data_IF_177868874684
#
_entry.id   IF_177868874684
#
_cell.length_a   1.000
_cell.length_b   1.000
_cell.length_c   1.000
_cell.angle_alpha   90.00
_cell.angle_beta   90.00
_cell.angle_gamma   90.00
#
_symmetry.space_group_name_H-M   'P 1'
#
loop_
_entity.id
_entity.type
_entity.pdbx_description
1 polymer ?
#
# COMPACT_ATOMS: atom_id res chain seq x y z
N UNK A 1 6.32 29.13 1.03
CA UNK A 1 6.96 28.33 2.09
C UNK A 1 5.81 27.63 3.05
N UNK A 2 5.61 26.54 2.49
CA UNK A 2 4.04 25.34 3.45
C UNK A 2 5.61 25.58 5.01
N UNK A 3 5.17 25.39 6.25
CA UNK A 3 5.38 25.06 7.37
C UNK A 3 5.17 23.72 7.71
N UNK A 4 6.55 23.16 7.47
CA UNK A 4 6.66 21.77 8.00
C UNK A 4 6.09 21.48 9.23
N UNK A 5 5.29 20.53 8.61
CA UNK A 5 4.16 19.96 10.07
C UNK A 5 4.91 18.86 10.80
N UNK A 6 5.15 19.27 11.95
CA UNK A 6 5.81 18.65 12.76
C UNK A 6 5.21 18.05 13.53
N UNK A 7 4.80 16.84 14.35
CA UNK A 7 4.47 16.29 15.55
C UNK A 7 4.77 16.71 16.52
N UNK A 8 3.68 16.99 17.67
CA UNK A 8 4.54 16.59 19.25
C UNK A 8 4.51 15.83 19.86
N UNK A 9 5.60 15.58 20.84
CA UNK A 9 5.95 14.42 21.66
C UNK A 9 4.57 13.41 22.13
N UNK A 10 3.31 14.26 22.16
CA UNK A 10 2.49 13.44 22.61
C UNK A 10 1.88 12.79 21.56
N UNK A 11 1.87 13.31 20.40
CA UNK A 11 0.96 13.11 19.26
C UNK A 11 2.29 11.47 18.63
N UNK A 12 3.74 11.68 18.42
CA UNK A 12 4.09 10.57 18.43
C UNK A 12 4.08 9.53 19.81
N UNK A 13 3.81 9.40 20.86
CA UNK A 13 3.89 8.76 21.72
C UNK A 13 2.43 8.31 21.36
N UNK A 14 1.41 8.79 21.38
CA UNK A 14 0.00 8.13 20.96
C UNK A 14 0.09 7.04 19.66
N UNK A 15 0.99 7.58 18.18
CA UNK A 15 1.00 6.61 17.35
C UNK A 15 2.21 5.54 17.46
N UNK A 16 2.64 5.89 18.27
CA UNK A 16 3.99 4.47 19.16
C UNK A 16 2.99 3.44 19.44
N UNK A 17 2.27 4.15 20.78
CA UNK A 17 1.02 3.42 21.55
C UNK A 17 0.50 2.92 20.18
N UNK A 18 -0.55 3.08 19.65
CA UNK A 18 -1.10 2.61 18.31
C UNK A 18 -0.47 1.69 17.67
N UNK A 19 0.40 1.17 16.83
CA UNK A 19 1.70 0.92 15.99
C UNK A 19 1.44 -0.19 16.97
N UNK A 20 1.72 -0.49 17.89
CA UNK A 20 2.49 -1.48 19.12
C UNK A 20 0.84 -2.26 19.62
N UNK A 21 -0.44 -1.78 19.55
CA UNK A 21 -1.49 -2.10 19.69
C UNK A 21 -2.01 -3.14 18.58
N UNK A 22 -1.78 -2.27 17.42
CA UNK A 22 -1.94 -2.98 16.17
C UNK A 22 -0.89 -4.45 16.15
N UNK A 23 0.00 -4.08 16.20
CA UNK A 23 1.00 -5.77 15.90
C UNK A 23 0.62 -6.35 17.04
N UNK A 24 0.24 -6.12 18.03
CA UNK A 24 -0.19 -7.39 19.02
C UNK A 24 -1.58 -7.85 18.77
N UNK A 25 -2.92 -7.24 18.09
CA UNK A 25 -3.70 -7.37 17.54
C UNK A 25 -3.46 -8.06 16.49
N UNK A 26 -2.52 -8.01 15.43
CA UNK A 26 -1.92 -8.91 14.62
C UNK A 26 -1.42 -9.94 15.09
N UNK A 27 -1.33 -10.11 16.42
CA UNK A 27 -0.19 -11.26 16.56
C UNK A 27 1.18 -11.31 16.59
N UNK A 28 1.98 -10.16 16.10
CA UNK A 28 2.94 -10.34 16.17
C UNK A 28 3.74 -9.48 17.51
N UNK A 29 4.41 -9.99 17.23
CA UNK A 29 5.44 -9.85 19.12
C UNK A 29 6.36 -9.57 18.73
N UNK A 30 7.37 -8.48 19.69
CA UNK A 30 9.13 -8.34 19.13
C UNK A 30 9.60 -7.54 17.84
N UNK A 31 10.42 -8.47 17.64
CA UNK A 31 11.02 -7.88 17.00
C UNK A 31 10.62 -9.16 15.52
N UNK A 32 9.77 -8.92 15.12
CA UNK A 32 9.47 -9.53 13.71
C UNK A 32 9.01 -8.75 12.73
N UNK A 33 9.48 -8.93 11.69
CA UNK A 33 9.05 -8.27 10.31
C UNK A 33 7.45 -8.68 9.86
N UNK A 34 6.39 -7.49 9.68
CA UNK A 34 5.37 -7.72 9.14
C UNK A 34 5.38 -8.20 7.54
N UNK A 35 6.04 -7.21 6.38
CA UNK A 35 6.75 -7.33 5.26
C UNK A 35 5.70 -7.88 4.58
N UNK A 36 5.31 -8.84 3.72
CA UNK A 36 4.26 -9.59 2.85
C UNK A 36 3.37 -9.90 3.71
N UNK A 37 3.37 -10.02 5.39
CA UNK A 37 1.97 -10.79 5.82
C UNK A 37 1.18 -9.58 5.82
N UNK A 38 1.26 -8.07 5.09
CA UNK A 38 0.64 -7.35 5.92
C UNK A 38 -1.10 -7.39 4.78
N UNK A 39 -0.57 -7.80 3.91
CA UNK A 39 -1.76 -8.68 2.83
C UNK A 39 -2.68 -9.70 3.95
N UNK A 40 -2.35 -10.59 4.09
CA UNK A 40 -3.05 -11.49 5.22
C UNK A 40 -3.72 -11.02 6.42
N UNK A 41 -3.14 -10.04 6.96
CA UNK A 41 -4.00 -9.20 7.95
C UNK A 41 -5.11 -8.05 7.90
N UNK A 42 -4.80 -7.35 6.74
CA UNK A 42 -5.88 -6.79 5.81
C UNK A 42 -7.23 -7.60 6.01
N UNK A 43 -6.89 -8.93 5.40
CA UNK A 43 -8.16 -10.41 5.27
C UNK A 43 -8.44 -10.90 6.47
N UNK A 44 -7.67 -10.83 7.29
CA UNK A 44 -8.06 -11.34 8.64
C UNK A 44 -9.01 -9.94 9.38
N UNK A 45 -8.85 -9.33 9.38
CA UNK A 45 -9.79 -7.96 9.76
C UNK A 45 -10.91 -7.68 8.81
N UNK A 46 -11.18 -8.45 7.81
CA UNK A 46 -12.47 -8.18 6.87
C UNK A 46 -11.91 -7.25 6.44
N UNK A 47 -11.16 -6.62 5.78
CA UNK A 47 -10.63 -5.12 5.18
C UNK A 47 -10.78 -6.18 3.67
N UNK A 48 -11.66 -5.70 3.15
CA UNK A 48 -11.29 -5.64 1.70
C UNK A 48 -10.68 -5.16 0.56
N UNK A 49 -9.15 -6.08 0.12
CA UNK A 49 -8.01 -5.16 -0.45
C UNK A 49 -8.86 -5.25 -1.97
N UNK A 50 -8.80 -4.30 -2.64
CA UNK A 50 -8.68 -3.80 -4.67
C UNK A 50 -7.44 -3.64 -5.06
N UNK A 51 -7.04 -4.72 -5.55
CA UNK A 51 -5.53 -4.03 -5.81
C UNK A 51 -5.86 -3.57 -7.84
N UNK A 52 -4.98 -2.40 -7.97
CA UNK A 52 -5.41 -1.98 -9.11
C UNK A 52 -4.29 -1.04 -9.69
N UNK A 53 -3.78 -1.14 -11.10
CA UNK A 53 -2.94 -0.13 -11.32
C UNK A 53 -3.32 1.01 -12.00
N UNK A 54 -3.22 2.18 -11.15
CA UNK A 54 -3.56 3.52 -11.44
C UNK A 54 -2.63 4.35 -11.88
N UNK A 55 -3.04 4.92 -13.30
CA UNK A 55 -2.63 5.67 -14.33
C UNK A 55 -2.29 7.57 -13.38
N UNK A 56 -0.90 7.31 -13.43
CA UNK A 56 -1.18 8.80 -12.79
C UNK A 56 -1.49 10.18 -13.89
N UNK A 57 -2.46 10.53 -13.28
CA UNK A 57 -3.38 11.73 -13.96
C UNK A 57 -2.88 13.09 -13.21
N UNK A 58 -2.15 13.81 -13.98
CA UNK A 58 -1.92 15.29 -13.65
C UNK A 58 -2.54 15.46 -12.42
N UNK A 59 -1.29 15.56 -11.44
CA UNK A 59 -1.93 15.99 -10.07
C UNK A 59 -2.49 14.88 -9.26
N UNK A 60 -2.38 14.13 -9.61
CA UNK A 60 -3.36 13.06 -8.46
C UNK A 60 -2.33 12.21 -8.37
N UNK A 61 -1.68 12.32 -7.22
CA UNK A 61 -0.90 10.67 -6.63
C UNK A 61 -1.75 10.10 -5.75
N UNK A 62 -2.22 9.49 -5.89
CA UNK A 62 -3.22 7.74 -4.66
C UNK A 62 -2.10 6.95 -4.92
N UNK A 63 -1.52 6.69 -3.45
CA UNK A 63 -1.09 5.37 -3.50
C UNK A 63 -1.91 4.25 -2.66
N UNK A 64 -3.04 4.63 -1.92
CA UNK A 64 -3.78 4.10 -1.57
C UNK A 64 -5.25 4.37 -0.99
N UNK A 65 -6.24 4.48 -0.65
CA UNK A 65 -7.56 4.58 0.04
C UNK A 65 -7.98 3.67 0.83
N UNK A 66 -8.27 3.80 1.86
CA UNK A 66 -9.62 3.24 2.60
C UNK A 66 -10.60 4.26 2.62
N UNK A 67 -11.57 3.36 1.90
CA UNK A 67 -13.03 3.99 2.10
C UNK A 67 -13.57 3.17 2.88
N UNK A 68 -14.78 3.77 4.03
CA UNK A 68 -16.07 3.03 4.68
C UNK A 68 -17.52 3.07 4.10
N UNK A 69 -18.10 2.19 4.10
CA UNK A 69 -19.22 2.11 3.57
C UNK A 69 -20.00 1.58 4.59
N UNK A 70 -21.39 2.40 4.91
CA UNK A 70 -22.16 1.91 5.93
C UNK A 70 -23.20 1.41 5.74
N UNK A 71 -23.18 -0.10 6.48
CA UNK A 71 -24.02 -0.60 6.02
C UNK A 71 -25.35 -0.93 7.54
N UNK A 72 -26.12 -1.60 7.79
CA UNK A 72 -27.63 -1.77 8.44
C UNK A 72 -26.56 -2.60 9.74
N UNK A 73 -25.41 -3.52 9.30
CA UNK A 73 -25.01 -4.32 10.45
C UNK A 73 -23.82 -3.78 10.80
N UNK A 74 -22.24 -4.04 10.44
CA UNK A 74 -21.29 -3.11 10.35
C UNK A 74 -21.07 -3.17 9.35
N UNK A 75 -19.75 -1.74 9.24
CA UNK A 75 -19.48 -1.01 8.24
C UNK A 75 -18.60 -1.89 7.39
N UNK A 76 -18.91 -1.62 5.97
CA UNK A 76 -17.94 -2.07 4.69
C UNK A 76 -16.73 -1.59 4.82
N UNK A 77 -14.86 -2.39 4.82
CA UNK A 77 -13.89 -1.49 4.72
C UNK A 77 -13.32 -2.14 3.13
N UNK A 78 -13.40 -1.04 2.45
CA UNK A 78 -12.00 -1.33 1.31
C UNK A 78 -10.51 -0.41 1.26
N UNK A 79 -9.96 -1.26 0.99
CA UNK A 79 -8.70 -0.17 0.26
C UNK A 79 -8.53 -0.68 -0.70
N UNK A 80 -8.37 0.60 -1.92
CA UNK A 80 -7.76 0.46 -3.00
C UNK A 80 -6.42 1.04 -2.81
N UNK A 81 -5.40 -0.01 -3.35
CA UNK A 81 -4.08 0.09 -4.21
C UNK A 81 -3.88 0.20 -5.18
N UNK A 82 -2.85 1.08 -5.30
CA UNK A 82 -2.09 1.47 -6.85
C UNK A 82 -1.35 0.41 -6.29
N UNK A 83 -0.93 -0.51 -7.86
CA UNK A 83 -0.15 -1.19 -8.02
C UNK A 83 0.53 -0.95 -8.91
N UNK A 84 1.09 0.38 -9.63
CA UNK A 84 1.77 1.31 -9.78
C UNK A 84 2.93 1.65 -9.69
N UNK A 85 2.83 1.32 -7.93
CA UNK A 85 3.91 1.53 -6.94
C UNK A 85 5.01 0.60 -7.24
N UNK A 86 6.21 1.17 -6.61
CA UNK A 86 7.11 -0.04 -5.87
C UNK A 86 6.67 -0.80 -4.96
N UNK A 87 6.96 -2.25 -4.59
CA UNK A 87 6.39 -3.07 -4.13
C UNK A 87 6.55 -2.79 -2.19
N UNK A 88 7.51 -2.22 -2.12
CA UNK A 88 8.52 -1.28 -0.88
C UNK A 88 7.08 -0.81 -0.34
N UNK A 89 6.76 0.39 -1.65
CA UNK A 89 5.96 1.43 -1.84
C UNK A 89 4.42 1.03 -1.05
N UNK A 90 4.13 -0.48 -1.96
CA UNK A 90 2.80 -0.24 -1.88
C UNK A 90 2.57 -1.50 -0.45
N UNK A 91 3.41 -1.52 0.07
CA UNK A 91 3.44 -2.51 1.29
C UNK A 91 3.19 -1.08 2.90
N UNK A 92 4.06 -0.22 2.24
CA UNK A 92 3.95 0.79 3.37
C UNK A 92 2.21 2.19 3.07
N UNK A 93 2.09 1.99 1.69
CA UNK A 93 0.49 2.37 1.82
C UNK A 93 -0.02 1.51 2.22
N UNK A 94 -0.35 0.15 1.98
CA UNK A 94 -1.44 -0.38 3.54
C UNK A 94 -0.93 -0.39 4.85
N UNK A 95 0.04 -0.09 5.12
CA UNK A 95 0.51 0.42 6.65
C UNK A 95 -0.23 1.32 6.87
N UNK A 96 -0.40 2.23 6.47
CA UNK A 96 -0.52 3.88 5.94
C UNK A 96 -2.18 3.99 6.21
N UNK A 97 -2.93 2.96 5.30
CA UNK A 97 -4.31 3.03 5.92
C UNK A 97 -4.90 2.28 6.74
N UNK A 98 -4.21 1.27 7.42
CA UNK A 98 -4.42 0.92 8.51
C UNK A 98 -4.83 1.80 9.65
N UNK A 99 -3.76 3.14 10.10
CA UNK A 99 -4.03 3.83 10.93
C UNK A 99 -5.80 4.91 10.36
N UNK A 100 -5.90 5.17 9.35
CA UNK A 100 -6.98 5.48 8.81
C UNK A 100 -8.44 4.74 9.50
N UNK A 101 -8.07 3.25 8.88
CA UNK A 101 -8.61 2.32 9.86
C UNK A 101 -8.89 1.61 11.15
N UNK A 102 -7.23 1.97 11.82
CA UNK A 102 -7.56 2.05 13.35
C UNK A 102 -8.44 3.34 14.23
N UNK A 103 -7.98 4.85 13.40
CA UNK A 103 -8.76 5.77 13.90
C UNK A 103 -9.99 6.18 13.56
N UNK A 104 -10.59 5.56 12.98
CA UNK A 104 -12.19 5.75 11.91
C UNK A 104 -12.08 7.19 11.30
N UNK A 105 -10.68 7.15 10.57
CA UNK A 105 -10.67 8.77 9.39
C UNK A 105 -10.47 8.41 8.21
N UNK A 106 -10.88 7.02 7.95
CA UNK A 106 -11.05 6.67 6.31
C UNK A 106 -12.19 7.93 6.13
N UNK A 107 -11.88 8.02 4.25
CA UNK A 107 -12.77 8.43 3.64
C UNK A 107 -14.11 8.20 3.54
N UNK A 108 -15.30 9.15 3.96
CA UNK A 108 -16.32 8.20 3.49
C UNK A 108 -16.65 8.45 2.00
N UNK A 109 -17.58 7.41 1.87
CA UNK A 109 -18.31 7.71 0.50
C UNK A 109 -19.38 8.80 0.32
N UNK A 110 -19.68 9.27 0.93
CA UNK A 110 -20.81 10.65 0.90
C UNK A 110 -19.72 12.00 1.10
N UNK A 111 -18.98 12.43 1.71
CA UNK A 111 -18.22 13.07 2.06
C UNK A 111 -16.86 13.54 1.33
N UNK A 112 -16.78 15.01 0.69
CA UNK A 112 -15.49 15.13 0.14
C UNK A 112 -14.55 15.70 1.29
N UNK A 113 -14.36 15.11 2.16
CA UNK A 113 -12.78 15.31 3.12
C UNK A 113 -11.92 16.12 2.76
N UNK A 114 -11.61 17.57 2.63
CA UNK A 114 -10.23 17.95 2.85
C UNK A 114 -9.17 17.68 3.89
N UNK A 115 -7.75 16.58 2.80
CA UNK A 115 -7.34 15.66 4.09
C UNK A 115 -6.30 16.57 4.79
N UNK A 116 -6.79 15.96 6.30
CA UNK A 116 -5.89 17.09 7.62
C UNK A 116 -4.14 16.51 7.35
N UNK A 117 -3.13 17.55 6.99
CA UNK A 117 -2.26 17.41 6.47
C UNK A 117 -1.43 16.77 8.18
N UNK A 118 -1.81 17.36 9.00
CA UNK A 118 -1.47 16.49 10.30
C UNK A 118 -2.12 14.79 10.66
N UNK A 119 -3.25 14.63 10.12
CA UNK A 119 -3.46 13.41 10.12
C UNK A 119 -2.61 12.46 9.29
N UNK A 120 -2.14 13.10 8.08
CA UNK A 120 -1.48 12.28 7.19
C UNK A 120 -0.25 12.41 7.45
N UNK A 121 0.85 13.07 8.19
CA UNK A 121 1.97 12.81 9.02
C UNK A 121 1.79 12.07 10.09
N UNK A 122 0.34 12.23 10.41
CA UNK A 122 0.46 10.75 12.03
C UNK A 122 0.65 9.30 11.10
N UNK A 123 -0.17 9.37 9.98
CA UNK A 123 -0.31 7.90 9.60
C UNK A 123 0.82 7.73 8.87
N UNK A 124 1.93 8.22 8.06
CA UNK A 124 2.77 8.27 8.02
C UNK A 124 3.91 7.83 9.19
N UNK A 125 3.68 7.81 10.04
CA UNK A 125 4.62 8.03 10.95
C UNK A 125 4.42 6.54 11.68
N UNK A 126 2.95 6.33 11.75
CA UNK A 126 2.52 5.03 11.95
C UNK A 126 2.48 4.32 11.71
N UNK A 127 2.52 4.38 9.66
CA UNK A 127 3.26 3.34 8.88
C UNK A 127 4.87 2.54 9.13
N UNK A 128 5.50 3.55 9.93
CA UNK A 128 6.52 3.81 9.66
C UNK A 128 7.29 2.81 11.05
N UNK A 129 6.28 3.12 12.32
CA UNK A 129 6.67 2.49 13.40
C UNK A 129 5.90 0.99 13.31
N UNK A 130 4.53 0.93 12.47
CA UNK A 130 3.87 -0.33 12.82
C UNK A 130 5.22 -1.61 11.58
N UNK A 131 6.05 -1.12 10.78
CA UNK A 131 6.79 -1.75 10.47
C UNK A 131 8.26 -1.97 10.34
N UNK A 132 8.22 -0.72 11.29
CA UNK A 132 9.91 -0.90 12.00
C UNK A 132 9.76 0.28 13.33
N UNK A 133 9.55 -1.29 14.55
CA UNK A 133 9.51 0.04 15.63
C UNK A 133 10.61 0.37 16.16
N UNK A 134 10.58 1.27 16.83
CA UNK A 134 11.70 2.62 17.07
C UNK A 134 12.43 1.64 18.21
N UNK A 135 12.00 0.91 19.45
CA UNK A 135 13.05 -0.27 20.10
C UNK A 135 13.83 -1.02 19.20
N UNK A 136 13.21 -1.40 18.27
CA UNK A 136 14.15 -1.91 16.76
C UNK A 136 15.07 -1.63 16.09
N UNK A 137 14.84 -0.62 15.67
CA UNK A 137 15.59 0.83 14.64
C UNK A 137 16.51 1.33 15.77
N UNK A 138 16.66 1.36 17.27
CA UNK A 138 17.22 1.55 17.98
C UNK A 138 18.55 0.99 18.36
N UNK A 139 18.28 -0.52 18.68
CA UNK A 139 18.99 -1.71 18.98
C UNK A 139 19.82 -1.92 17.73
N UNK A 140 19.12 -1.47 16.41
CA UNK A 140 20.10 -1.71 15.06
C UNK A 140 21.16 -0.82 15.26
N UNK A 141 21.06 0.59 15.05
CA UNK A 141 21.44 1.87 15.01
C UNK A 141 22.69 1.51 16.27
N UNK A 142 22.50 1.18 17.40
CA UNK A 142 23.42 1.23 18.23
C UNK A 142 24.39 -0.04 17.85
N UNK A 143 23.88 -0.97 17.66
CA UNK A 143 24.42 -2.43 17.59
C UNK A 143 25.73 -2.12 16.26
N UNK A 144 25.09 -1.37 15.39
CA UNK A 144 25.96 -1.02 14.00
C UNK A 144 27.14 -0.46 14.62
N UNK A 145 26.41 0.60 14.70
CA UNK A 145 27.51 1.85 14.91
C UNK A 145 28.28 2.08 16.53
N UNK A 146 27.52 1.79 17.54
CA UNK A 146 28.20 1.65 18.90
C UNK A 146 28.42 3.20 18.95
N UNK A 147 27.25 4.03 18.65
CA UNK A 147 26.53 5.21 18.79
C UNK A 147 25.13 5.07 19.06
N UNK A 148 24.66 6.18 19.52
CA UNK A 148 23.25 6.76 19.12
C UNK A 148 23.38 7.79 17.90
N UNK A 149 24.82 8.65 17.88
CA UNK A 149 24.76 9.81 16.52
C UNK A 149 25.36 8.74 15.30
N UNK A 150 25.14 8.76 14.21
CA UNK A 150 25.92 8.42 13.43
C UNK A 150 26.65 9.65 12.50
N UNK A 151 28.22 9.29 12.57
CA UNK A 151 28.28 10.19 11.80
C UNK A 151 28.76 10.12 10.45
N UNK A 152 28.54 11.37 10.04
CA UNK A 152 28.23 11.56 8.32
C UNK A 152 29.65 10.57 7.82
N UNK A 153 30.93 11.15 7.61
CA UNK A 153 32.40 10.49 7.59
C UNK A 153 31.91 8.77 7.17
N UNK A 154 30.86 8.40 7.92
CA UNK A 154 30.71 6.59 7.44
C UNK A 154 29.37 6.72 6.79
N UNK A 155 29.18 7.22 5.72
CA UNK A 155 28.10 7.64 4.63
C UNK A 155 27.72 6.42 3.65
N UNK A 156 28.83 5.40 3.33
CA UNK A 156 28.72 4.12 2.89
C UNK A 156 28.22 3.36 3.50
N UNK A 157 28.73 2.99 5.34
CA UNK A 157 28.49 2.43 5.47
C UNK A 157 26.57 2.23 6.17
N UNK A 158 26.42 3.97 6.80
CA UNK A 158 24.99 4.14 6.55
C UNK A 158 24.22 3.89 5.04
N UNK A 159 24.53 3.35 4.39
CA UNK A 159 23.66 3.35 2.91
C UNK A 159 24.02 1.71 2.76
N UNK A 160 24.90 0.90 3.37
CA UNK A 160 24.61 -0.42 3.40
C UNK A 160 23.63 -0.70 5.24
N UNK A 161 23.89 -0.20 6.17
CA UNK A 161 23.18 -0.19 7.22
C UNK A 161 21.16 -0.14 6.95
N UNK A 162 20.82 0.77 5.74
CA UNK A 162 19.59 1.10 5.56
C UNK A 162 19.61 0.19 4.12
N UNK A 163 19.96 -0.33 3.64
CA UNK A 163 19.88 -0.74 2.93
C UNK A 163 19.91 -2.86 3.37
N UNK A 164 20.60 -2.90 4.46
CA UNK A 164 19.99 -4.05 5.11
C UNK A 164 18.89 -4.10 5.73
N UNK A 165 18.29 -2.66 6.36
CA UNK A 165 17.23 -2.63 7.20
C UNK A 165 15.91 -2.66 5.89
N UNK A 166 15.78 -2.23 4.64
CA UNK A 166 15.12 -2.42 3.44
C UNK A 166 14.42 -3.58 3.35
N UNK A 167 15.86 -4.67 3.01
CA UNK A 167 15.81 -6.12 3.10
C UNK A 167 14.69 -7.04 3.84
N UNK A 168 15.18 -6.44 5.06
CA UNK A 168 14.71 -7.21 6.55
C UNK A 168 12.86 -6.92 6.59
N UNK A 169 12.82 -4.79 6.59
CA UNK A 169 11.56 -4.62 7.36
C UNK A 169 10.45 -4.27 6.45
N UNK A 170 11.23 -3.95 4.71
CA UNK A 170 11.20 -4.16 3.98
C UNK A 170 10.17 -2.48 3.44
N UNK A 171 10.55 -1.62 4.22
CA UNK A 171 10.33 -0.12 4.51
C UNK A 171 11.30 0.47 3.38
N UNK A 172 10.51 1.09 2.41
CA UNK A 172 10.78 2.30 1.41
C UNK A 172 12.41 3.51 1.99
N UNK A 173 13.36 3.63 1.23
CA UNK A 173 14.39 3.99 1.81
C UNK A 173 14.73 5.14 2.19
N UNK A 174 13.15 6.29 1.55
CA UNK A 174 12.91 7.75 2.21
C UNK A 174 12.54 7.48 3.77
N UNK A 175 11.47 6.60 3.37
CA UNK A 175 10.79 5.98 5.12
C UNK A 175 11.61 6.24 6.09
N UNK A 176 13.06 5.04 6.03
CA UNK A 176 14.09 4.98 6.87
C UNK A 176 14.78 6.08 6.74
N UNK A 177 15.28 6.82 6.04
CA UNK A 177 15.89 8.16 6.23
C UNK A 177 15.10 8.80 7.26
N UNK A 178 13.59 9.06 6.88
CA UNK A 178 13.24 10.01 7.14
C UNK A 178 13.21 9.46 9.03
N UNK A 179 12.72 8.26 9.14
CA UNK A 179 12.92 7.40 10.89
C UNK A 179 14.12 8.05 11.76
N UNK A 180 15.63 7.92 10.58
CA UNK A 180 17.09 8.20 11.21
C UNK A 180 17.13 9.60 11.73
N UNK A 181 16.27 10.50 10.92
CA UNK A 181 16.42 11.50 11.03
C UNK A 181 15.35 11.95 12.65
N UNK A 182 14.39 11.73 12.23
CA UNK A 182 12.85 11.79 13.27
C UNK A 182 13.19 11.48 14.94
N UNK A 183 14.48 10.12 15.13
CA UNK A 183 14.89 9.62 16.52
C UNK A 183 16.01 10.15 16.20
N UNK A 184 16.83 11.46 15.42
CA UNK A 184 18.03 11.99 15.72
C UNK A 184 19.22 10.99 15.39
N UNK A 185 18.93 10.29 15.05
CA UNK A 185 20.35 9.15 14.41
C UNK A 185 21.29 10.35 13.32
N UNK A 186 21.12 11.22 13.15
CA UNK A 186 21.73 11.65 12.14
C UNK A 186 21.04 13.15 12.06
N UNK A 187 22.21 14.23 11.89
CA UNK A 187 21.88 15.65 11.60
C UNK A 187 21.04 16.06 10.14
N UNK A 188 20.93 17.50 10.05
CA UNK A 188 20.03 17.81 9.21
C UNK A 188 21.09 18.02 8.03
N UNK A 189 22.36 18.12 7.96
CA UNK A 189 23.26 18.07 6.87
C UNK A 189 23.41 16.94 6.73
N UNK A 190 22.85 15.57 6.86
CA UNK A 190 23.13 14.37 6.43
C UNK A 190 22.01 13.57 6.09
N UNK A 191 21.17 13.98 6.72
CA UNK A 191 19.59 13.78 6.39
C UNK A 191 19.32 14.16 4.92
N UNK A 192 19.51 15.52 4.44
CA UNK A 192 19.20 16.35 3.65
C UNK A 192 20.41 15.58 2.13
N UNK A 193 21.42 15.27 2.75
CA UNK A 193 22.77 14.32 1.68
C UNK A 193 21.87 12.82 1.57
N UNK A 194 21.40 12.37 2.20
CA UNK A 194 20.81 10.94 2.16
C UNK A 194 19.51 10.84 1.32
N UNK A 195 18.78 12.07 1.86
CA UNK A 195 17.35 12.47 1.05
C UNK A 195 18.06 12.69 -0.30
N UNK A 196 18.15 13.31 -0.65
CA UNK A 196 18.51 13.40 -2.13
C UNK A 196 18.96 12.23 -3.02
N UNK A 197 19.15 11.37 -2.54
CA UNK A 197 19.64 9.71 -3.04
C UNK A 197 18.83 9.71 -4.38
N UNK A 198 19.33 8.98 -5.17
CA UNK A 198 17.80 8.46 -5.95
C UNK A 198 18.13 7.05 -5.96
N UNK A 199 17.44 6.52 -5.04
CA UNK A 199 16.69 5.35 -4.47
C UNK A 199 16.76 4.37 -5.50
N UNK A 200 16.21 4.79 -7.28
CA UNK A 200 15.54 3.75 -7.48
C UNK A 200 16.27 4.01 -9.27
N UNK A 201 17.34 4.78 -9.17
CA UNK A 201 18.20 4.86 -10.05
C UNK A 201 19.23 4.01 -10.35
N UNK A 202 19.29 2.61 -10.93
CA UNK A 202 20.12 1.57 -11.03
C UNK A 202 21.32 2.06 -10.90
N UNK A 203 21.79 3.30 -11.35
CA UNK A 203 23.40 3.60 -11.40
C UNK A 203 24.18 4.67 -9.96
N UNK A 204 23.06 4.55 -9.52
CA UNK A 204 23.39 4.87 -7.66
C UNK A 204 24.24 4.31 -7.15
N UNK A 205 24.84 4.92 -5.98
CA UNK A 205 25.56 4.42 -5.25
C UNK A 205 24.63 3.33 -4.19
N UNK A 206 23.83 3.83 -4.13
CA UNK A 206 22.72 3.08 -2.92
C UNK A 206 22.58 1.99 -3.92
N UNK A 207 22.02 1.83 -5.31
CA UNK A 207 21.03 0.53 -5.82
C UNK A 207 22.53 -0.41 -5.88
N UNK A 208 23.56 -0.22 -6.35
CA UNK A 208 24.70 -0.40 -6.48
C UNK A 208 24.97 -1.94 -4.74
N UNK A 209 24.88 -0.79 -4.13
CA UNK A 209 24.92 -1.67 -2.72
C UNK A 209 23.59 -2.65 -2.00
N UNK A 210 22.49 -2.27 -2.63
CA UNK A 210 21.36 -2.84 -2.73
C UNK A 210 21.44 -4.40 -3.08
N UNK A 211 21.34 -4.72 -4.55
CA UNK A 211 21.53 -5.33 -5.82
C UNK A 211 22.57 -6.42 -5.15
N UNK A 212 24.01 -5.75 -4.42
CA UNK A 212 25.25 -6.39 -3.78
C UNK A 212 24.81 -7.81 -2.40
N UNK A 213 23.69 -6.56 -2.20
CA UNK A 213 23.73 -6.97 -0.69
C UNK A 213 22.45 -8.53 -0.62
N UNK A 214 21.80 -7.93 -1.26
CA UNK A 214 20.48 -9.05 -1.30
C UNK A 214 19.84 -9.15 -2.90
N UNK A 215 20.26 -9.49 -4.17
CA UNK A 215 19.73 -8.88 -5.62
C UNK A 215 18.19 -9.53 -5.85
N UNK A 216 17.80 -10.82 -5.01
CA UNK A 216 16.26 -11.20 -5.15
C UNK A 216 15.26 -10.08 -4.23
N UNK A 217 15.99 -9.72 -3.46
CA UNK A 217 15.23 -8.61 -2.51
C UNK A 217 14.69 -7.21 -2.87
N UNK A 218 16.13 -7.11 -3.99
CA UNK A 218 16.18 -5.97 -4.53
C UNK A 218 15.49 -5.74 -5.71
N UNK A 219 14.92 -6.91 -6.84
CA UNK A 219 14.23 -6.90 -7.65
C UNK A 219 12.90 -6.99 -7.26
N UNK A 220 12.62 -7.68 -6.34
CA UNK A 220 11.10 -7.75 -5.53
C UNK A 220 10.62 -6.36 -4.94
N UNK A 221 11.44 -5.40 -4.08
CA UNK A 221 11.13 -4.81 -3.19
C UNK A 221 10.94 -3.21 -4.38
N UNK A 222 11.70 -3.50 -5.82
CA UNK A 222 11.99 -2.27 -6.48
C UNK A 222 11.04 -2.92 -7.99
N UNK A 223 10.27 -4.07 -7.94
CA UNK A 223 9.18 -4.02 -9.06
C UNK A 223 7.32 -3.51 -8.85
N UNK A 224 7.10 -3.03 -10.24
CA UNK A 224 5.75 -2.65 -9.99
C UNK A 224 4.55 -4.02 -10.07
N UNK A 225 3.98 -4.41 -9.00
CA UNK A 225 3.40 -5.62 -9.33
C UNK A 225 2.06 -5.36 -10.68
N UNK A 226 1.69 -4.53 -11.22
CA UNK A 226 0.65 -4.18 -12.02
C UNK A 226 -0.53 -5.13 -11.78
N UNK A 227 -0.59 -6.05 -10.71
CA UNK A 227 -1.85 -6.36 -10.34
C UNK A 227 -3.08 -5.95 -10.54
N UNK A 228 -3.98 -6.77 -10.93
CA UNK A 228 -5.62 -6.45 -10.77
C UNK A 228 -5.95 -7.98 -10.19
N UNK A 229 -6.96 -7.00 -8.76
CA UNK A 229 -7.15 -8.27 -8.36
C UNK A 229 -8.11 -7.47 -6.77
N UNK A 230 -8.74 -8.79 -6.22
CA UNK A 230 -9.75 -8.37 -5.41
C UNK A 230 -8.96 -9.40 -4.08
N UNK A 231 -9.36 -9.33 -2.98
CA UNK A 231 -9.26 -10.23 -1.82
C UNK A 231 -10.08 -11.77 -1.64
N UNK A 232 -10.16 -12.57 -1.80
CA UNK A 232 -10.65 -13.80 -2.00
C UNK A 232 -12.08 -13.66 -1.51
N UNK A 233 -12.00 -13.09 -0.58
CA UNK A 233 -13.54 -13.04 0.52
C UNK A 233 -14.52 -12.10 -0.21
N UNK A 234 -13.84 -11.41 -1.03
CA UNK A 234 -14.93 -10.44 -1.72
C UNK A 234 -14.96 -10.87 -3.24
N UNK A 235 -14.30 -11.64 -3.86
CA UNK A 235 -14.27 -12.67 -4.87
C UNK A 235 -15.69 -13.21 -4.44
N UNK A 236 -15.38 -14.10 -3.62
CA UNK A 236 -16.03 -15.27 -2.75
C UNK A 236 -17.58 -14.31 -2.60
N UNK A 237 -17.58 -13.03 -2.35
CA UNK A 237 -19.11 -13.32 -2.06
C UNK A 237 -19.68 -12.30 -3.67
N UNK A 238 -19.31 -12.01 -4.88
CA UNK A 238 -19.36 -11.92 -5.68
C UNK A 238 -19.85 -12.69 -6.53
N UNK A 239 -18.94 -13.93 -6.10
CA UNK A 239 -19.74 -15.82 -6.83
C UNK A 239 -20.66 -15.82 -5.97
N UNK A 240 -21.28 -15.80 -4.89
CA UNK A 240 -22.63 -16.13 -4.42
C UNK A 240 -23.50 -15.33 -4.62
N UNK A 241 -23.59 -13.78 -4.70
CA UNK A 241 -24.17 -13.14 -5.32
C UNK A 241 -25.05 -13.54 -6.51
N UNK A 242 -24.13 -13.78 -7.40
CA UNK A 242 -23.99 -14.15 -8.75
C UNK A 242 -25.32 -15.42 -8.72
N UNK A 243 -24.33 -16.58 -8.09
CA UNK A 243 -25.10 -17.71 -8.22
C UNK A 243 -26.75 -17.67 -7.27
N UNK A 244 -27.33 -16.42 -6.67
CA UNK A 244 -28.27 -16.35 -6.13
C UNK A 244 -29.07 -15.56 -6.77
N UNK A 245 -28.62 -14.98 -7.97
CA UNK A 245 -29.42 -14.45 -8.84
C UNK A 245 -29.54 -12.74 -8.46
N UNK A 246 -28.69 -12.14 -7.55
CA UNK A 246 -28.99 -11.01 -6.98
C UNK A 246 -27.39 -10.34 -8.50
N UNK A 247 -27.12 -10.33 -8.79
CA UNK A 247 -26.03 -9.58 -9.80
C UNK A 247 -26.22 -10.49 -11.38
N UNK A 248 -26.87 -9.83 -12.22
CA UNK A 248 -26.90 -10.01 -13.35
C UNK A 248 -25.58 -10.37 -14.42
N UNK A 249 -25.85 -10.96 -15.75
CA UNK A 249 -24.67 -12.03 -16.28
C UNK A 249 -23.81 -10.45 -16.71
N UNK A 250 -23.89 -9.31 -17.36
CA UNK A 250 -23.13 -8.48 -17.79
C UNK A 250 -22.55 -7.74 -16.87
N UNK A 251 -23.20 -7.25 -15.52
CA UNK A 251 -22.57 -7.09 -14.67
C UNK A 251 -21.69 -7.76 -13.74
N UNK A 252 -21.90 -9.29 -13.64
CA UNK A 252 -20.86 -9.93 -13.43
C UNK A 252 -19.45 -10.13 -14.01
N UNK A 253 -19.57 -10.12 -15.22
CA UNK A 253 -18.60 -10.05 -16.25
C UNK A 253 -17.77 -8.72 -15.54
N UNK A 254 -18.53 -7.77 -15.93
CA UNK A 254 -17.88 -6.12 -16.51
C UNK A 254 -17.23 -6.51 -14.46
N UNK A 255 -18.06 -6.54 -13.85
CA UNK A 255 -16.75 -6.83 -11.89
C UNK A 255 -15.73 -7.83 -12.16
N UNK A 256 -15.44 -9.00 -13.04
CA UNK A 256 -14.80 -10.13 -12.99
C UNK A 256 -13.59 -9.65 -13.77
N UNK A 257 -13.88 -8.28 -14.93
CA UNK A 257 -13.02 -7.92 -15.57
C UNK A 257 -12.04 -6.74 -14.81
N UNK A 258 -13.00 -5.78 -13.95
CA UNK A 258 -12.62 -5.30 -13.11
C UNK A 258 -11.34 -5.45 -12.62
N UNK A 259 -11.03 -6.90 -11.81
CA UNK A 259 -10.39 -7.70 -11.16
C UNK A 259 -9.13 -8.86 -12.15
N UNK A 260 -9.80 -8.33 -13.51
CA UNK A 260 -8.22 -9.18 -14.22
C UNK A 260 -9.07 -10.49 -14.36
N UNK A 261 -10.23 -10.93 -14.38
CA UNK A 261 -10.79 -12.39 -14.37
C UNK A 261 -11.88 -12.25 -15.26
N UNK A 262 -12.18 -13.44 -15.81
CA UNK A 262 -13.25 -14.34 -16.61
C UNK A 262 -14.20 -15.28 -15.71
N UNK A 263 -15.64 -15.01 -16.29
CA UNK A 263 -16.42 -15.78 -16.01
C UNK A 263 -15.87 -17.34 -16.22
N UNK A 264 -15.27 -17.46 -17.44
CA UNK A 264 -14.73 -19.00 -17.67
C UNK A 264 -13.32 -19.35 -16.65
N UNK A 265 -12.28 -18.40 -16.19
CA UNK A 265 -10.93 -18.50 -14.83
C UNK A 265 -11.71 -19.06 -13.71
N UNK A 266 -12.94 -18.68 -13.59
CA UNK A 266 -14.23 -19.61 -12.48
C UNK A 266 -14.93 -20.57 -12.73
N UNK A 267 -14.99 -21.30 -13.97
CA UNK A 267 -15.86 -21.90 -14.14
C UNK A 267 -17.25 -21.97 -15.02
N UNK A 268 -17.40 -20.48 -14.78
CA UNK A 268 -18.80 -20.01 -15.40
C UNK A 268 -19.18 -20.43 -16.85
N UNK A 269 -19.72 -21.24 -17.85
CA UNK A 269 -20.14 -21.02 -19.18
C UNK A 269 -21.45 -20.18 -19.30
N UNK A 270 -20.99 -18.53 -19.62
CA UNK A 270 -22.11 -17.84 -19.92
C UNK A 270 -22.59 -18.29 -21.31
N UNK A 271 -23.84 -18.66 -21.33
CA UNK A 271 -24.25 -18.75 -22.24
C UNK A 271 -24.94 -17.23 -23.29
N UNK A 272 -24.50 -16.73 -24.18
CA UNK A 272 -25.28 -15.78 -24.49
C UNK A 272 -26.68 -16.01 -25.35
N UNK A 273 -28.17 -15.35 -24.66
CA UNK A 273 -29.24 -15.97 -24.50
C UNK A 273 -29.89 -15.85 -26.28
N UNK A 274 -30.04 -16.51 -26.86
CA UNK A 274 -31.00 -16.22 -28.56
C UNK A 274 -31.32 -14.79 -28.91
N UNK A 275 -32.14 -14.54 -27.86
CA UNK A 275 -32.51 -13.30 -28.18
C UNK A 275 -31.48 -12.22 -27.72
N UNK A 276 -30.32 -11.86 -27.11
CA UNK A 276 -29.46 -11.00 -27.13
C UNK A 276 -28.51 -11.11 -28.31
N UNK A 277 -28.18 -12.18 -28.70
CA UNK A 277 -27.74 -12.76 -30.56
C UNK A 277 -28.53 -12.58 -31.08
N UNK A 278 -30.12 -12.06 -31.42
CA UNK A 278 -30.89 -11.45 -32.24
C UNK A 278 -30.68 -10.25 -32.28
N UNK A 279 -30.67 -9.05 -30.97
CA UNK A 279 -30.48 -7.86 -30.63
C UNK A 279 -29.04 -7.61 -31.42
N UNK A 280 -28.10 -8.21 -30.89
CA UNK A 280 -26.46 -7.98 -31.29
C UNK A 280 -26.61 -7.93 -33.00
N UNK A 281 -27.39 -8.80 -33.56
CA UNK A 281 -27.54 -8.90 -35.35
C UNK A 281 -28.16 -7.82 -35.78
N UNK A 282 -29.08 -7.45 -35.02
CA UNK A 282 -30.62 -6.24 -35.34
C UNK A 282 -29.21 -5.23 -35.31
N UNK A 283 -28.53 -5.04 -34.48
CA UNK A 283 -27.77 -3.50 -34.19
C UNK A 283 -26.52 -3.44 -35.55
N UNK A 284 -25.80 -4.70 -35.81
CA UNK A 284 -24.71 -4.63 -37.03
C UNK A 284 -25.76 -5.09 -38.25
N UNK A 285 -26.97 -5.29 -38.45
CA UNK A 285 -27.63 -5.43 -39.51
C UNK A 285 -28.59 -3.84 -40.08
N UNK A 286 -28.36 -3.34 -38.92
CA UNK A 286 -29.08 -2.07 -38.90
C UNK A 286 -28.00 -0.43 -39.44
N UNK A 287 -27.05 -0.79 -39.73
CA UNK A 287 -25.46 -0.32 -40.23
C UNK A 287 -25.67 0.19 -41.07
N UNK A 288 -26.17 -0.88 -42.49
CA UNK A 288 -25.55 -0.79 -44.10
C UNK A 288 -26.63 0.10 -44.54
N UNK A 289 -27.74 0.43 -44.21
CA UNK A 289 -28.85 1.17 -45.23
C UNK A 289 -28.93 2.59 -44.58
N UNK A 290 -27.71 3.20 -44.68
CA UNK A 290 -27.64 4.85 -44.93
C UNK A 290 -26.41 5.30 -45.47
N UNK A 291 -26.18 4.46 -46.71
CA UNK A 291 -25.10 5.41 -47.61
C UNK A 291 -26.28 5.00 -48.92
N UNK A 292 -26.76 5.93 -49.66
CA UNK A 292 -26.89 6.24 -50.89
C UNK A 292 -27.55 7.84 -51.36
#
# INVERSE_FOLDING_TARGET
>A
MSKEIELTALQIENVLKKADETRKLFGIFGDVPIANDIFMLLEKNNIILCEYPFEASEGSHTDATLTRFETRDEPIMFIGLNTSLYYDQQIFALAHELYHFKTKTGKSYTEEENEDPLLEKQADRFAAELLLPSGTLHSRVVSEFKSEMINEALYLRTLRFIARLQCEWWLPYHAIVNRLYEEKYINKSFYENLYAMNDRDDKSVYCRIFKTLDPEKYALLNSRTLRKGVSNAALETILLNYEDGEVPDDEFVELLMLFGKSPEDLGYELTVSPDDLDDLNDLFEGGEQDEC
#
